data_IF_230995165597
#
_entry.id   IF_230995165597
#
_cell.length_a   1.000
_cell.length_b   1.000
_cell.length_c   1.000
_cell.angle_alpha   90.00
_cell.angle_beta   90.00
_cell.angle_gamma   90.00
#
_symmetry.space_group_name_H-M   'P 1'
#
loop_
_entity.id
_entity.type
_entity.pdbx_description
1 polymer ?
#
# COMPACT_ATOMS: atom_id res chain seq x y z
N UNK A 1 -50.12 -14.47 -50.10
CA UNK A 1 -50.02 -15.01 -47.99
C UNK A 1 -49.51 -15.73 -47.31
N UNK A 2 -48.36 -16.23 -48.29
CA UNK A 2 -47.51 -17.27 -47.90
C UNK A 2 -46.16 -16.43 -47.48
N UNK A 3 -45.95 -15.11 -47.80
CA UNK A 3 -44.76 -14.46 -47.71
C UNK A 3 -44.78 -13.86 -46.29
N UNK A 4 -46.01 -13.98 -45.52
CA UNK A 4 -45.99 -13.47 -44.03
C UNK A 4 -45.40 -14.74 -43.33
N UNK A 5 -45.98 -15.96 -43.93
CA UNK A 5 -45.49 -16.80 -42.69
C UNK A 5 -43.84 -17.10 -43.02
N UNK A 6 -43.18 -16.91 -44.24
CA UNK A 6 -41.91 -16.97 -43.96
C UNK A 6 -40.95 -15.94 -43.36
N UNK A 7 -41.27 -14.38 -43.15
CA UNK A 7 -40.88 -13.60 -42.55
C UNK A 7 -40.95 -13.48 -40.94
N UNK A 8 -42.16 -13.77 -40.47
CA UNK A 8 -42.45 -14.68 -38.74
C UNK A 8 -41.46 -15.46 -38.14
N UNK A 9 -41.05 -16.61 -39.31
CA UNK A 9 -40.27 -17.65 -39.10
C UNK A 9 -39.07 -16.85 -38.84
N UNK A 10 -38.47 -16.28 -39.75
CA UNK A 10 -37.27 -15.59 -39.60
C UNK A 10 -37.00 -14.70 -38.38
N UNK A 11 -37.61 -14.37 -38.18
CA UNK A 11 -37.70 -12.85 -36.96
C UNK A 11 -37.49 -13.72 -35.74
N UNK A 12 -38.49 -15.08 -35.66
CA UNK A 12 -38.52 -15.68 -34.49
C UNK A 12 -36.97 -16.03 -34.32
N UNK A 13 -36.47 -16.77 -35.20
CA UNK A 13 -35.09 -17.68 -35.46
C UNK A 13 -33.76 -16.62 -35.03
N UNK A 14 -34.38 -15.23 -35.85
CA UNK A 14 -32.66 -14.39 -35.92
C UNK A 14 -33.05 -13.88 -33.77
N UNK A 15 -33.93 -13.40 -33.35
CA UNK A 15 -33.91 -12.70 -32.49
C UNK A 15 -33.80 -13.73 -31.47
N UNK A 16 -34.21 -15.07 -31.20
CA UNK A 16 -33.57 -16.28 -30.50
C UNK A 16 -31.77 -16.33 -30.68
N UNK A 17 -31.12 -16.06 -31.75
CA UNK A 17 -30.14 -16.47 -31.90
C UNK A 17 -29.34 -15.28 -31.12
N UNK A 18 -29.93 -13.89 -30.94
CA UNK A 18 -29.37 -12.62 -30.56
C UNK A 18 -29.90 -13.12 -29.29
N UNK A 19 -30.77 -13.17 -28.66
CA UNK A 19 -30.60 -13.54 -27.09
C UNK A 19 -29.54 -14.34 -27.14
N UNK A 20 -29.58 -15.20 -27.21
CA UNK A 20 -28.25 -16.55 -26.94
C UNK A 20 -27.24 -15.96 -27.27
N UNK A 21 -26.41 -14.92 -27.67
CA UNK A 21 -25.71 -13.85 -27.92
C UNK A 21 -24.88 -12.91 -27.18
N UNK A 22 -26.42 -12.26 -26.31
CA UNK A 22 -26.60 -10.98 -25.29
C UNK A 22 -26.46 -12.00 -23.90
N UNK A 23 -27.30 -13.11 -23.74
CA UNK A 23 -27.31 -13.49 -23.00
C UNK A 23 -25.55 -14.09 -22.36
N UNK A 24 -25.18 -15.02 -23.52
CA UNK A 24 -23.71 -15.56 -23.02
C UNK A 24 -22.75 -14.07 -22.78
N UNK A 25 -23.21 -13.05 -23.46
CA UNK A 25 -22.20 -11.91 -23.29
C UNK A 25 -22.02 -11.44 -22.23
N UNK A 26 -23.30 -11.00 -21.41
CA UNK A 26 -23.53 -10.78 -20.03
C UNK A 26 -22.90 -11.60 -19.28
N UNK A 27 -23.06 -13.24 -19.17
CA UNK A 27 -22.77 -13.88 -18.29
C UNK A 27 -21.27 -14.00 -18.66
N UNK A 28 -20.29 -13.92 -18.99
CA UNK A 28 -19.21 -13.62 -19.66
C UNK A 28 -18.40 -12.66 -18.90
N UNK A 29 -19.44 -11.57 -19.10
CA UNK A 29 -19.01 -10.09 -18.16
C UNK A 29 -19.12 -10.45 -16.84
N UNK A 30 -20.10 -11.24 -16.35
CA UNK A 30 -20.28 -10.97 -14.95
C UNK A 30 -18.94 -11.82 -14.16
N UNK A 31 -19.15 -13.21 -14.91
CA UNK A 31 -18.17 -13.78 -14.72
C UNK A 31 -16.46 -13.18 -14.54
N UNK A 32 -16.43 -12.60 -15.58
CA UNK A 32 -14.96 -11.90 -15.64
C UNK A 32 -14.70 -11.13 -14.24
N UNK A 33 -15.69 -10.32 -14.31
CA UNK A 33 -15.59 -9.45 -13.00
C UNK A 33 -15.56 -9.56 -11.45
N UNK A 34 -16.39 -10.84 -11.52
CA UNK A 34 -16.42 -11.85 -9.98
C UNK A 34 -14.83 -12.27 -10.11
N UNK A 35 -14.19 -13.17 -11.17
CA UNK A 35 -12.71 -13.57 -10.88
C UNK A 35 -11.66 -12.35 -10.62
N UNK A 36 -11.73 -11.11 -11.69
CA UNK A 36 -11.37 -9.85 -11.05
C UNK A 36 -11.14 -9.53 -9.65
N UNK A 37 -12.88 -9.62 -9.22
CA UNK A 37 -12.58 -9.03 -7.63
C UNK A 37 -12.16 -9.76 -6.96
N UNK A 38 -11.93 -10.92 -6.91
CA UNK A 38 -12.17 -12.14 -6.11
C UNK A 38 -10.51 -13.76 -6.22
N UNK A 39 -9.57 -13.15 -7.37
CA UNK A 39 -8.61 -13.88 -7.50
C UNK A 39 -7.27 -13.23 -7.35
N UNK A 40 -7.45 -11.94 -6.54
CA UNK A 40 -6.01 -11.53 -6.45
C UNK A 40 -5.21 -11.92 -5.84
N UNK A 41 -3.81 -12.10 -5.05
CA UNK A 41 -3.14 -12.66 -4.23
C UNK A 41 -3.82 -12.38 -2.91
N UNK A 42 -3.82 -13.56 -2.02
CA UNK A 42 -3.89 -13.08 -0.61
C UNK A 42 -2.96 -12.34 0.12
N UNK A 43 -1.67 -12.06 -0.49
CA UNK A 43 -0.51 -11.27 0.24
C UNK A 43 -0.90 -10.02 -0.35
N UNK A 44 -0.10 -8.50 -0.02
CA UNK A 44 0.83 -7.77 -0.39
C UNK A 44 1.91 -7.69 -0.18
N UNK A 45 2.77 -6.27 -0.52
CA UNK A 45 4.19 -5.93 0.16
C UNK A 45 4.09 -4.99 0.70
N UNK A 46 4.99 -5.04 1.71
CA UNK A 46 5.31 -3.38 2.38
C UNK A 46 6.82 -3.88 2.38
N UNK A 47 7.22 -2.10 1.54
CA UNK A 47 8.87 -1.98 1.43
C UNK A 47 9.06 -0.95 2.58
N UNK A 48 10.01 -1.27 3.72
CA UNK A 48 10.25 -0.36 4.57
C UNK A 48 11.35 -0.22 4.69
N UNK A 49 11.52 1.46 4.65
CA UNK A 49 13.17 1.90 4.37
C UNK A 49 13.50 1.97 5.98
N UNK A 50 14.72 1.93 6.60
CA UNK A 50 14.87 2.19 8.26
C UNK A 50 15.58 3.21 8.15
N UNK A 51 15.28 4.26 8.33
CA UNK A 51 16.29 5.73 8.58
C UNK A 51 17.40 5.73 9.83
N UNK A 52 17.11 4.43 11.44
CA UNK A 52 17.69 4.63 12.17
C UNK A 52 18.08 3.49 12.56
N UNK A 53 18.96 3.67 13.32
CA UNK A 53 20.67 2.38 14.27
C UNK A 53 19.66 2.12 15.60
N UNK A 54 19.92 1.50 15.72
CA UNK A 54 19.89 0.78 17.37
C UNK A 54 18.42 1.01 17.16
N UNK A 55 17.53 0.12 16.59
CA UNK A 55 16.01 0.12 16.62
C UNK A 55 15.07 -1.13 16.75
N UNK A 56 14.23 -1.75 17.25
CA UNK A 56 13.14 -2.68 16.55
C UNK A 56 12.12 -2.17 16.05
N UNK A 57 11.81 -2.63 14.51
CA UNK A 57 11.11 -2.32 14.49
C UNK A 57 9.95 -3.83 14.06
N UNK A 58 8.58 -3.33 14.30
CA UNK A 58 7.75 -4.55 14.22
C UNK A 58 6.61 -4.43 12.88
N UNK A 59 6.33 -5.57 12.24
CA UNK A 59 5.23 -5.30 11.27
C UNK A 59 4.28 -6.49 11.46
N UNK A 60 3.33 -6.38 11.45
CA UNK A 60 2.45 -7.31 11.38
C UNK A 60 3.21 -8.13 12.43
N UNK A 61 3.18 -9.69 12.19
CA UNK A 61 3.87 -10.66 12.96
C UNK A 61 5.31 -10.81 13.38
N UNK A 62 5.67 -10.11 12.33
CA UNK A 62 7.35 -10.20 12.43
C UNK A 62 7.69 -8.65 12.99
N UNK A 63 9.55 -9.23 13.93
CA UNK A 63 9.87 -7.97 14.45
C UNK A 63 11.46 -8.37 13.98
N UNK A 64 12.08 -6.71 13.47
CA UNK A 64 13.55 -6.80 12.85
C UNK A 64 14.56 -5.66 13.91
N UNK A 65 15.47 -6.19 14.25
CA UNK A 65 16.48 -5.71 15.07
C UNK A 65 17.40 -4.54 14.12
N UNK A 66 17.30 -3.70 14.26
CA UNK A 66 17.80 -3.05 13.41
C UNK A 66 19.41 -2.18 14.15
N UNK A 67 20.40 -2.65 14.37
CA UNK A 67 21.62 -2.07 15.03
C UNK A 67 22.70 -1.23 14.01
N UNK A 68 22.23 -1.36 12.31
CA UNK A 68 23.29 -0.23 12.18
C UNK A 68 22.32 0.15 10.84
N UNK A 69 22.72 1.30 10.60
CA UNK A 69 21.69 1.65 9.52
C UNK A 69 22.09 0.74 7.96
N UNK A 70 20.59 0.29 7.56
CA UNK A 70 20.46 -0.58 6.26
C UNK A 70 20.32 0.23 5.15
N UNK A 71 21.39 0.23 4.04
CA UNK A 71 20.83 0.76 2.75
C UNK A 71 19.62 -0.15 1.69
N UNK A 72 19.80 -1.07 2.33
CA UNK A 72 18.63 -1.87 1.67
C UNK A 72 17.20 -1.66 2.44
N UNK A 73 16.13 -1.87 1.56
CA UNK A 73 15.07 -1.82 2.11
C UNK A 73 14.69 -3.27 3.09
N UNK A 74 13.80 -3.06 4.00
CA UNK A 74 13.19 -4.37 4.74
C UNK A 74 11.84 -5.23 3.43
N UNK A 75 11.25 -6.29 3.35
CA UNK A 75 10.72 -6.35 1.98
C UNK A 75 9.86 -7.34 3.14
N UNK A 76 8.32 -7.18 3.41
CA UNK A 76 7.63 -8.05 3.95
C UNK A 76 6.71 -8.40 3.03
N UNK A 77 6.11 -9.68 2.99
CA UNK A 77 4.62 -10.44 2.77
C UNK A 77 3.96 -10.13 3.26
N UNK A 78 2.66 -9.58 3.52
CA UNK A 78 2.11 -9.24 4.49
C UNK A 78 0.41 -10.27 4.57
N UNK A 79 -0.87 -10.22 4.91
CA UNK A 79 -2.04 -10.89 4.17
C UNK A 79 -2.60 -9.79 3.64
N UNK A 80 -3.47 -9.67 3.18
CA UNK A 80 -4.22 -8.33 2.59
C UNK A 80 -5.51 -8.15 4.20
N UNK A 81 -5.42 -6.93 4.42
CA UNK A 81 -5.67 -6.40 5.70
C UNK A 81 -5.07 -4.83 6.15
N UNK A 82 -5.40 -4.69 7.65
CA UNK A 82 -4.69 -3.53 8.31
C UNK A 82 -3.86 -4.29 9.07
N UNK A 83 -2.47 -3.49 8.83
CA UNK A 83 -1.27 -3.66 9.59
C UNK A 83 -1.09 -2.77 10.13
N UNK A 84 0.11 -2.87 11.42
CA UNK A 84 0.85 -2.08 12.06
C UNK A 84 1.83 -1.90 11.76
N UNK A 85 2.96 -0.83 11.75
CA UNK A 85 4.11 -0.57 11.88
C UNK A 85 4.88 0.15 13.04
N UNK A 86 5.82 -0.31 13.81
CA UNK A 86 6.22 -0.13 15.33
C UNK A 86 7.75 0.14 15.21
N UNK A 87 7.74 1.17 15.41
CA UNK A 87 9.40 1.49 15.77
C UNK A 87 9.59 1.87 17.06
N UNK A 88 10.44 0.75 17.73
CA UNK A 88 10.99 0.60 19.34
C UNK A 88 12.17 1.26 19.65
N UNK A 89 12.47 1.61 20.68
CA UNK A 89 14.19 2.28 20.90
C UNK A 89 14.37 1.93 22.26
N UNK A 90 15.02 0.95 23.00
CA UNK A 90 14.97 0.56 24.14
C UNK A 90 13.65 0.79 24.60
N UNK A 91 12.87 -0.05 24.29
CA UNK A 91 11.23 -0.19 24.90
C UNK A 91 10.50 0.86 24.72
N UNK A 92 11.03 2.36 24.11
CA UNK A 92 10.40 3.49 24.16
C UNK A 92 9.35 2.97 22.55
N UNK A 93 8.19 3.66 22.42
CA UNK A 93 8.02 3.56 20.89
C UNK A 93 8.36 4.96 20.18
N UNK A 94 8.90 4.75 19.26
CA UNK A 94 9.73 6.18 18.76
C UNK A 94 8.10 6.87 17.45
N UNK A 95 7.66 5.58 16.92
CA UNK A 95 6.71 5.84 15.60
C UNK A 95 5.88 4.72 15.85
N UNK A 96 4.40 4.91 15.25
CA UNK A 96 3.40 3.97 15.09
C UNK A 96 2.90 4.28 14.19
N UNK A 97 2.17 3.46 13.01
CA UNK A 97 1.97 3.97 11.88
C UNK A 97 1.11 2.75 11.17
N UNK A 98 -0.46 2.86 11.34
CA UNK A 98 -1.08 1.98 10.49
C UNK A 98 -1.31 2.31 9.19
N UNK A 99 -1.53 1.03 8.04
CA UNK A 99 -1.84 1.04 6.91
C UNK A 99 -2.23 0.20 6.49
N UNK A 100 -3.07 -0.01 5.26
CA UNK A 100 -4.06 -1.09 4.85
C UNK A 100 -3.28 -1.44 3.51
N UNK A 101 -3.17 -3.19 3.39
CA UNK A 101 -2.73 -3.54 2.30
C UNK A 101 -4.06 -4.31 1.42
N UNK A 102 -3.92 -4.21 0.16
CA UNK A 102 -4.98 -5.22 -0.49
C UNK A 102 -4.09 -6.57 -1.39
N UNK A 103 -4.45 -7.16 -1.60
CA UNK A 103 -3.93 -8.60 -2.57
C UNK A 103 -3.42 -8.18 -3.66
N UNK A 104 -2.09 -8.02 -3.85
CA UNK A 104 -1.07 -7.59 -4.86
C UNK A 104 -0.62 -6.39 -4.65
N UNK A 105 -1.25 -5.95 -3.47
CA UNK A 105 -0.39 -4.74 -3.71
C UNK A 105 1.24 -4.52 -3.16
N UNK A 106 1.55 -3.01 -3.45
CA UNK A 106 2.87 -2.41 -2.46
C UNK A 106 2.50 -1.14 -1.96
N UNK A 107 2.97 -1.36 -0.82
CA UNK A 107 3.01 -0.10 -0.33
C UNK A 107 4.57 0.40 0.53
N UNK A 108 4.81 1.61 0.17
CA UNK A 108 6.74 2.09 0.89
C UNK A 108 5.85 2.49 1.79
N UNK A 109 6.91 2.13 3.44
CA UNK A 109 6.94 2.95 4.55
C UNK A 109 8.35 3.40 4.80
N UNK A 110 8.34 4.07 5.49
CA UNK A 110 9.74 4.93 6.41
C UNK A 110 9.75 4.64 7.28
N UNK A 111 10.69 4.14 8.42
CA UNK A 111 10.64 3.98 9.40
C UNK A 111 11.53 5.30 10.36
N UNK A 112 11.53 5.97 10.78
CA UNK A 112 12.31 7.42 11.73
C UNK A 112 11.52 7.96 12.69
N UNK A 113 12.70 8.69 13.63
CA UNK A 113 12.09 9.01 14.76
C UNK A 113 11.47 10.77 14.49
N UNK A 114 10.37 10.86 14.13
CA UNK A 114 9.68 12.26 14.16
C UNK A 114 10.48 13.31 15.16
N UNK A 115 10.69 12.90 16.26
CA UNK A 115 11.25 13.72 17.18
C UNK A 115 12.49 14.68 16.62
N UNK A 116 13.65 13.69 15.92
CA UNK A 116 14.82 14.15 15.36
C UNK A 116 14.66 15.23 14.46
N UNK A 117 13.64 15.13 13.56
CA UNK A 117 13.49 15.95 12.54
C UNK A 117 13.20 17.29 12.88
N UNK A 118 12.30 17.57 13.81
CA UNK A 118 11.43 18.51 14.54
C UNK A 118 12.35 19.56 15.41
N UNK A 119 13.24 18.87 15.61
CA UNK A 119 14.44 19.54 16.77
C UNK A 119 15.83 20.73 15.92
N UNK A 120 15.20 20.43 14.57
CA UNK A 120 16.05 21.22 13.75
C UNK A 120 16.35 22.40 13.61
N UNK A 121 15.17 23.78 13.92
CA UNK A 121 14.88 24.36 13.84
C UNK A 121 15.25 25.59 14.90
N UNK A 122 16.03 25.28 15.82
CA UNK A 122 16.35 26.20 17.28
C UNK A 122 17.65 26.41 17.36
N UNK A 123 18.49 25.90 16.52
CA UNK A 123 19.90 25.86 16.39
C UNK A 123 20.93 26.89 15.54
N UNK A 124 19.83 27.76 15.37
CA UNK A 124 20.31 28.79 14.57
C UNK A 124 20.46 30.29 15.01
N UNK A 125 20.16 30.78 16.57
CA UNK A 125 19.75 31.40 17.02
C UNK A 125 20.92 32.28 18.11
N UNK A 126 21.27 31.00 18.42
CA UNK A 126 22.50 31.22 19.41
C UNK A 126 23.94 31.01 19.37
N UNK A 127 24.20 30.46 18.02
CA UNK A 127 25.54 30.49 17.78
C UNK A 127 25.83 32.43 17.44
N UNK A 128 25.01 33.20 17.42
CA UNK A 128 25.30 34.53 16.75
C UNK A 128 25.77 35.48 18.28
N UNK A 129 25.20 34.81 19.17
CA UNK A 129 25.99 35.68 20.81
C UNK A 129 27.18 35.08 20.81
N UNK A 130 27.95 33.85 20.57
CA UNK A 130 28.98 33.53 20.49
C UNK A 130 30.18 34.33 19.86
N UNK A 131 30.04 34.64 18.83
CA UNK A 131 30.76 35.72 17.78
C UNK A 131 30.90 37.09 17.92
N UNK A 132 29.82 37.53 18.77
CA UNK A 132 29.90 39.19 19.39
C UNK A 132 30.79 39.27 20.56
N UNK A 133 31.60 38.54 21.08
CA UNK A 133 32.15 39.14 22.96
C UNK A 133 34.17 39.65 21.91
N UNK A 134 34.04 40.58 22.04
CA UNK A 134 35.13 41.03 21.42
C UNK A 134 36.37 40.57 22.46
N UNK A 135 38.16 40.02 22.19
CA UNK A 135 38.82 39.97 22.77
C UNK A 135 39.02 41.05 23.79
N UNK A 136 38.78 41.08 24.98
CA UNK A 136 39.40 41.88 26.40
C UNK A 136 41.45 42.11 25.94
N UNK A 137 41.39 43.27 25.75
CA UNK A 137 42.56 43.86 25.43
C UNK A 137 43.40 43.80 26.69
#
# INVERSE_FOLDING_TARGET
MLSKLFAEELIARSMSRLATHLGGGLLGLASLGWIATHCGPPTGRAVIHVAEADVELTVGASSYRIEELRPAPIICELPSGVHELVLLREGRVLRRESFSLRGGESVVLTAWDPVRLSGGTETGADRARDLAAPPAQ
#
